data_IF_016253033443
#
_entry.id   IF_016253033443
#
_cell.length_a   1.000
_cell.length_b   1.000
_cell.length_c   1.000
_cell.angle_alpha   90.00
_cell.angle_beta   90.00
_cell.angle_gamma   90.00
#
_symmetry.space_group_name_H-M   'P 1'
#
loop_
_entity.id
_entity.type
_entity.pdbx_description
1 polymer ?
#
# COMPACT_ATOMS: atom_id res chain seq x y z
N UNK A 1 -14.62 -26.25 -22.82
CA UNK A 1 -13.34 -26.31 -21.71
C UNK A 1 -12.66 -25.05 -22.24
N UNK A 2 -12.85 -24.35 -23.55
CA UNK A 2 -11.89 -23.74 -24.16
C UNK A 2 -12.69 -21.95 -23.81
N UNK A 3 -13.83 -21.89 -23.76
CA UNK A 3 -14.02 -21.13 -23.54
C UNK A 3 -14.42 -20.94 -21.78
N UNK A 4 -14.38 -21.67 -20.55
CA UNK A 4 -14.41 -21.47 -19.58
C UNK A 4 -12.61 -20.94 -19.38
N UNK A 5 -11.48 -21.53 -19.70
CA UNK A 5 -10.63 -20.99 -20.09
C UNK A 5 -10.28 -19.22 -20.48
N UNK A 6 -10.98 -18.79 -21.53
CA UNK A 6 -10.35 -17.15 -22.10
C UNK A 6 -11.53 -17.04 -20.87
N UNK A 7 -12.87 -17.32 -20.27
CA UNK A 7 -13.28 -16.44 -19.15
C UNK A 7 -12.35 -16.32 -17.68
N UNK A 8 -11.75 -17.13 -17.52
CA UNK A 8 -10.88 -17.04 -16.55
C UNK A 8 -9.48 -16.55 -16.60
N UNK A 9 -8.83 -16.32 -17.89
CA UNK A 9 -7.85 -15.55 -18.44
C UNK A 9 -8.27 -14.05 -18.34
N UNK A 10 -9.20 -13.58 -19.02
CA UNK A 10 -9.14 -12.65 -19.20
C UNK A 10 -10.10 -11.78 -17.69
N UNK A 11 -10.65 -12.62 -16.81
CA UNK A 11 -10.98 -12.34 -15.56
C UNK A 11 -9.96 -11.91 -14.70
N UNK A 12 -8.96 -12.87 -15.10
CA UNK A 12 -7.82 -12.71 -13.69
C UNK A 12 -6.67 -11.22 -14.39
N UNK A 13 -6.60 -11.21 -15.82
CA UNK A 13 -6.13 -10.00 -16.55
C UNK A 13 -6.72 -8.52 -15.66
N UNK A 14 -8.23 -8.21 -15.75
CA UNK A 14 -8.79 -7.55 -15.48
C UNK A 14 -8.76 -7.13 -14.30
N UNK A 15 -8.88 -8.33 -13.23
CA UNK A 15 -8.33 -8.39 -12.05
C UNK A 15 -6.76 -7.88 -11.36
N UNK A 16 -5.86 -7.86 -11.98
CA UNK A 16 -4.75 -7.74 -12.00
C UNK A 16 -3.96 -6.11 -12.49
N UNK A 17 -4.64 -5.89 -13.81
CA UNK A 17 -4.71 -4.26 -14.53
C UNK A 17 -5.75 -3.96 -13.05
N UNK A 18 -6.40 -3.81 -12.85
CA UNK A 18 -7.43 -3.42 -11.59
C UNK A 18 -6.91 -3.20 -10.23
N UNK A 19 -5.94 -4.26 -9.96
CA UNK A 19 -5.00 -3.84 -8.95
C UNK A 19 -3.94 -3.19 -8.92
N UNK A 20 -3.49 -3.04 -10.24
CA UNK A 20 -2.43 -1.94 -10.56
C UNK A 20 -2.86 -0.87 -10.89
N UNK A 21 -3.51 -0.31 -11.21
CA UNK A 21 -4.22 0.97 -11.27
C UNK A 21 -4.54 1.53 -10.09
N UNK A 22 -5.51 0.73 -9.18
CA UNK A 22 -5.62 1.11 -7.34
C UNK A 22 -3.90 1.46 -6.72
N UNK A 23 -2.95 0.13 -6.67
CA UNK A 23 -1.65 0.29 -6.55
C UNK A 23 -1.19 1.75 -6.99
N UNK A 24 -1.30 2.18 -8.40
CA UNK A 24 -0.77 3.18 -8.90
C UNK A 24 -1.83 4.46 -8.13
N UNK A 25 -2.80 4.24 -8.06
CA UNK A 25 -3.30 5.70 -7.36
C UNK A 25 -3.28 5.74 -6.32
N UNK A 26 -3.18 4.80 -4.99
CA UNK A 26 -2.48 5.07 -3.86
C UNK A 26 -1.31 5.47 -3.77
N UNK A 27 -0.44 4.77 -4.50
CA UNK A 27 1.06 5.43 -4.38
C UNK A 27 0.85 6.75 -4.92
N UNK A 28 0.54 7.24 -5.48
CA UNK A 28 0.91 8.57 -6.19
C UNK A 28 0.04 9.43 -5.09
N UNK A 29 -1.18 9.27 -4.75
CA UNK A 29 -1.63 10.13 -3.42
C UNK A 29 -0.66 10.06 -2.32
N UNK A 30 -0.18 8.57 -2.13
CA UNK A 30 0.52 8.86 -0.56
C UNK A 30 2.08 9.64 -0.89
N UNK A 31 2.76 9.04 -2.15
CA UNK A 31 3.83 9.82 -2.29
C UNK A 31 3.74 11.95 -2.28
N UNK A 32 2.45 12.27 -3.03
CA UNK A 32 2.24 13.30 -2.67
C UNK A 32 2.13 14.08 -1.57
N UNK A 33 1.52 13.07 -0.88
CA UNK A 33 1.36 13.71 0.62
C UNK A 33 2.55 13.56 1.65
N UNK A 34 3.39 12.61 1.45
CA UNK A 34 4.55 13.17 2.10
C UNK A 34 5.60 13.76 1.63
N UNK A 35 5.62 13.95 0.15
CA UNK A 35 6.28 15.42 -0.30
C UNK A 35 5.94 16.68 0.09
N UNK A 36 4.88 16.74 0.42
CA UNK A 36 4.03 18.12 1.07
C UNK A 36 4.06 18.06 2.60
N UNK A 37 4.43 16.81 3.40
CA UNK A 37 5.09 16.76 5.34
C UNK A 37 6.08 18.26 5.09
N UNK A 38 6.48 18.95 5.66
CA UNK A 38 7.12 20.00 5.60
C UNK A 38 8.34 19.09 6.40
N UNK A 39 7.97 18.56 7.16
CA UNK A 39 9.43 17.17 7.81
C UNK A 39 9.95 16.54 6.94
N UNK A 40 9.44 16.06 5.76
CA UNK A 40 10.31 15.10 4.99
C UNK A 40 11.38 15.66 4.40
N UNK A 41 12.52 14.89 4.75
CA UNK A 41 13.53 15.34 4.37
C UNK A 41 14.45 13.65 4.00
N UNK A 42 15.58 14.46 3.30
CA UNK A 42 16.23 13.27 2.38
C UNK A 42 16.98 12.54 3.68
N UNK A 43 16.73 10.69 2.95
CA UNK A 43 16.96 9.96 4.18
C UNK A 43 16.23 9.30 5.07
N UNK A 44 15.12 10.14 5.16
CA UNK A 44 13.68 9.31 5.90
C UNK A 44 13.79 8.30 5.31
N UNK A 45 12.94 7.28 6.37
CA UNK A 45 12.59 5.87 5.96
C UNK A 45 11.05 6.17 6.21
N UNK A 46 10.43 5.07 5.19
CA UNK A 46 8.56 4.96 5.13
C UNK A 46 8.24 3.82 6.19
N UNK A 47 7.58 3.63 6.99
CA UNK A 47 6.61 3.17 7.39
C UNK A 47 4.94 2.80 7.10
N UNK A 48 4.36 1.64 6.50
CA UNK A 48 3.43 2.09 6.34
C UNK A 48 2.37 0.89 7.24
N UNK A 49 1.78 1.28 8.15
CA UNK A 49 1.38 0.30 9.22
C UNK A 49 0.07 0.48 8.86
N UNK A 50 -0.67 -1.05 9.30
CA UNK A 50 -2.18 -1.19 9.13
C UNK A 50 -2.67 -1.92 8.10
N UNK A 51 -3.94 -2.42 7.68
CA UNK A 51 -4.41 -3.10 6.64
C UNK A 51 -4.83 -1.93 6.08
N UNK A 52 -4.63 -2.07 4.57
CA UNK A 52 -5.72 -1.45 3.66
C UNK A 52 -7.14 -1.96 3.56
N UNK A 53 -7.99 -1.38 4.16
CA UNK A 53 -9.15 -2.54 3.88
C UNK A 53 -9.66 -1.70 2.36
N UNK A 54 -9.70 -2.87 1.35
CA UNK A 54 -9.78 -2.40 -0.01
C UNK A 54 -11.46 -2.48 0.33
N UNK A 55 -12.35 -1.60 -0.40
CA UNK A 55 -13.61 -1.12 -0.72
C UNK A 55 -14.33 -2.48 -1.04
N UNK A 56 -15.17 -3.13 -0.30
CA UNK A 56 -16.21 -4.56 -0.79
C UNK A 56 -16.27 -4.64 -2.56
N UNK A 57 -15.86 -3.56 -3.01
CA UNK A 57 -15.73 -3.60 -4.82
C UNK A 57 -15.34 -4.86 -5.14
N UNK A 58 -14.18 -4.95 -4.68
CA UNK A 58 -12.76 -6.03 -4.57
C UNK A 58 -13.13 -7.32 -4.59
N UNK A 59 -13.48 -7.71 -3.24
CA UNK A 59 -13.71 -9.09 -2.77
C UNK A 59 -14.72 -9.44 -3.30
N UNK A 60 -15.99 -8.71 -3.56
CA UNK A 60 -16.68 -10.00 -4.46
C UNK A 60 -16.70 -9.92 -5.87
N UNK A 61 -15.92 -9.91 -6.74
CA UNK A 61 -15.89 -10.13 -8.15
C UNK A 61 -14.22 -10.49 -8.37
N UNK A 62 -13.40 -10.75 -7.34
CA UNK A 62 -12.42 -11.60 -7.76
C UNK A 62 -12.26 -12.61 -6.86
N UNK A 63 -12.60 -13.40 -6.21
CA UNK A 63 -12.59 -14.12 -5.07
C UNK A 63 -11.98 -15.38 -5.71
N UNK A 64 -12.92 -16.01 -6.65
CA UNK A 64 -12.80 -17.22 -7.55
C UNK A 64 -11.15 -16.76 -8.17
N UNK A 65 -10.57 -15.77 -8.47
CA UNK A 65 -9.43 -15.50 -10.01
C UNK A 65 -8.42 -15.42 -8.55
N UNK A 66 -8.66 -14.70 -7.17
CA UNK A 66 -7.20 -14.32 -6.07
C UNK A 66 -7.19 -16.20 -5.91
N UNK A 67 -7.75 -17.38 -6.21
CA UNK A 67 -7.81 -18.46 -5.40
C UNK A 67 -6.97 -19.44 -6.76
N UNK A 68 -7.38 -18.78 -8.23
CA UNK A 68 -6.67 -19.42 -8.99
C UNK A 68 -5.47 -18.79 -9.27
N UNK A 69 -5.00 -18.10 -9.42
CA UNK A 69 -3.49 -17.15 -9.58
C UNK A 69 -2.89 -16.93 -8.67
N UNK A 70 -2.68 -17.16 -7.17
CA UNK A 70 -2.30 -16.94 -5.85
C UNK A 70 -1.60 -15.52 -5.75
N UNK A 71 -2.31 -14.66 -6.47
CA UNK A 71 -2.64 -13.20 -5.64
C UNK A 71 -3.22 -12.81 -4.55
N UNK A 72 -2.33 -13.05 -3.65
CA UNK A 72 -3.56 -12.53 -2.17
C UNK A 72 -2.89 -11.25 -2.39
N UNK A 73 -4.16 -10.59 -1.76
CA UNK A 73 -4.24 -8.88 -1.39
C UNK A 73 -2.66 -8.00 -1.57
N UNK A 74 -3.50 -6.62 -1.60
CA UNK A 74 -2.19 -5.04 -1.95
C UNK A 74 -1.62 -5.58 -0.54
N UNK A 75 -0.54 -5.59 -0.40
CA UNK A 75 0.29 -5.07 0.58
C UNK A 75 1.62 -3.99 0.72
N UNK A 76 0.92 -2.84 1.22
CA UNK A 76 1.82 -1.30 1.09
C UNK A 76 2.83 -1.51 1.51
N UNK A 77 3.29 -2.78 2.74
CA UNK A 77 4.41 -2.50 3.13
C UNK A 77 5.65 -3.65 2.72
N UNK A 78 5.27 -4.14 1.68
CA UNK A 78 5.81 -5.31 0.82
C UNK A 78 7.40 -5.11 0.08
N UNK A 79 8.26 -5.89 0.26
CA UNK A 79 9.27 -5.84 -1.18
C UNK A 79 8.50 -5.38 -2.33
N UNK A 80 7.61 -6.20 -2.97
CA UNK A 80 7.19 -5.50 -4.17
C UNK A 80 6.71 -4.04 -3.71
N UNK A 81 6.27 -3.88 -2.94
CA UNK A 81 5.60 -2.42 -2.78
C UNK A 81 7.07 -1.39 -3.22
N UNK A 82 7.74 -1.60 -2.27
CA UNK A 82 9.17 -0.74 -2.37
C UNK A 82 9.55 -0.85 -4.01
N UNK A 83 9.72 -1.94 -4.60
CA UNK A 83 9.83 -1.96 -5.80
C UNK A 83 9.14 -1.57 -7.16
N UNK A 84 7.71 -1.30 -6.64
CA UNK A 84 6.85 -0.93 -7.63
C UNK A 84 7.30 1.36 -7.44
N UNK A 85 7.17 1.41 -6.36
CA UNK A 85 7.88 3.19 -5.58
C UNK A 85 8.69 2.91 -6.99
N UNK A 86 9.55 2.56 -6.75
CA UNK A 86 11.41 2.81 -7.13
C UNK A 86 11.28 2.72 -8.47
N UNK A 87 10.45 2.04 -9.60
CA UNK A 87 10.46 1.76 -11.04
C UNK A 87 9.10 2.02 -11.56
N UNK A 88 8.26 2.52 -11.03
CA UNK A 88 7.14 2.64 -11.68
C UNK A 88 6.87 4.11 -11.50
N UNK A 89 7.06 4.73 -10.12
CA UNK A 89 7.10 6.24 -9.79
C UNK A 89 8.36 6.99 -9.76
N UNK A 90 9.83 6.22 -9.97
CA UNK A 90 10.62 6.87 -9.88
C UNK A 90 10.91 7.34 -7.98
N UNK A 91 9.99 7.05 -7.20
CA UNK A 91 10.49 7.04 -5.79
C UNK A 91 11.10 6.19 -4.85
N UNK A 92 12.38 6.42 -4.72
CA UNK A 92 13.29 5.78 -3.86
C UNK A 92 13.07 6.38 -2.68
N UNK A 93 12.43 4.72 -1.64
CA UNK A 93 12.09 5.21 0.18
C UNK A 93 12.53 4.16 0.45
N UNK A 94 13.57 4.17 1.54
CA UNK A 94 13.78 2.89 2.35
C UNK A 94 12.76 2.55 3.26
N UNK A 95 11.91 1.29 3.45
CA UNK A 95 10.98 0.98 4.43
C UNK A 95 11.64 0.77 5.58
N UNK A 96 11.35 0.90 6.17
CA UNK A 96 11.68 0.38 7.83
C UNK A 96 11.57 -1.11 7.66
N UNK A 97 12.15 -1.94 8.67
CA UNK A 97 12.47 -3.44 9.51
C UNK A 97 10.62 -3.87 10.27
N UNK A 98 10.55 -4.83 9.99
CA UNK A 98 9.04 -5.30 10.87
C UNK A 98 9.24 -4.62 12.40
N UNK A 99 10.64 -5.23 13.00
CA UNK A 99 10.82 -4.33 14.64
C UNK A 99 10.51 -2.94 14.49
N UNK A 100 11.28 -2.17 13.88
CA UNK A 100 11.23 -0.78 13.77
C UNK A 100 9.45 -0.55 13.41
N UNK A 101 8.71 -1.18 12.55
CA UNK A 101 7.58 -1.08 12.22
C UNK A 101 6.35 -1.57 13.67
N UNK A 102 6.64 -2.12 14.71
CA UNK A 102 6.52 -2.39 15.50
C UNK A 102 6.69 -1.52 16.37
N UNK A 103 7.36 -1.29 16.71
CA UNK A 103 7.88 -0.25 17.85
C UNK A 103 7.52 1.43 17.79
N UNK A 104 6.80 1.16 16.54
CA UNK A 104 6.28 2.73 16.32
C UNK A 104 4.98 2.54 16.38
N UNK A 105 4.13 1.22 15.91
CA UNK A 105 2.77 0.72 16.25
C UNK A 105 2.82 0.92 17.60
N UNK A 106 3.04 0.68 18.55
CA UNK A 106 3.16 0.73 20.17
C UNK A 106 3.36 1.98 20.28
N UNK A 107 3.74 2.98 19.54
CA UNK A 107 3.97 4.11 20.66
C UNK A 107 3.27 5.10 20.52
N UNK A 108 2.45 6.21 21.53
CA UNK A 108 1.38 6.80 21.51
C UNK A 108 1.07 7.98 20.79
N UNK A 109 2.06 8.41 20.15
CA UNK A 109 2.10 9.18 18.79
C UNK A 109 1.42 8.45 17.97
N UNK A 110 1.45 7.11 17.66
CA UNK A 110 0.93 6.33 16.73
C UNK A 110 -0.47 6.16 16.66
N UNK A 111 -0.69 5.68 18.26
CA UNK A 111 -2.16 5.91 18.69
C UNK A 111 -3.35 7.25 18.44
N UNK A 112 -2.56 8.08 18.03
CA UNK A 112 -2.99 9.31 18.42
C UNK A 112 -3.49 9.70 16.81
N UNK A 113 -2.98 9.41 16.11
CA UNK A 113 -3.02 9.33 14.36
C UNK A 113 -4.31 9.32 13.74
N UNK A 114 -4.60 9.76 13.18
CA UNK A 114 -5.81 9.48 12.43
C UNK A 114 -5.38 8.74 11.23
N UNK A 115 -6.76 7.90 11.07
CA UNK A 115 -6.70 6.61 9.85
C UNK A 115 -6.34 7.43 8.32
N UNK A 116 -5.57 6.71 7.53
CA UNK A 116 -5.61 7.21 6.04
C UNK A 116 -7.09 6.90 5.61
N UNK A 117 -7.60 7.64 4.45
CA UNK A 117 -6.88 9.10 3.93
C UNK A 117 -7.19 10.40 4.69
N UNK A 118 -7.49 10.40 6.20
CA UNK A 118 -7.46 11.37 6.93
C UNK A 118 -6.32 12.77 6.98
N UNK A 119 -6.76 13.85 7.20
CA UNK A 119 -5.66 14.69 7.63
C UNK A 119 -4.95 14.03 8.59
N UNK A 120 -3.28 13.81 8.95
CA UNK A 120 -2.57 13.82 9.44
C UNK A 120 -2.48 12.39 9.77
N UNK A 121 -2.81 11.45 8.80
CA UNK A 121 -2.35 10.01 8.76
C UNK A 121 -1.50 9.73 8.62
N UNK A 122 -0.68 10.88 7.60
CA UNK A 122 0.95 11.03 7.37
C UNK A 122 1.67 12.11 8.40
N UNK A 123 1.83 10.92 9.30
CA UNK A 123 3.32 11.93 10.06
C UNK A 123 4.59 11.23 10.09
N UNK A 124 5.72 12.30 10.45
CA UNK A 124 6.80 11.79 10.92
C UNK A 124 6.99 11.45 12.36
N UNK A 125 7.71 10.24 12.64
CA UNK A 125 7.88 10.03 14.13
C UNK A 125 9.38 9.50 13.99
N UNK A 126 10.17 10.55 14.68
CA UNK A 126 11.43 10.12 14.71
C UNK A 126 11.81 10.31 12.87
N UNK A 127 12.99 9.70 12.73
CA UNK A 127 12.84 9.76 11.45
C UNK A 127 12.67 8.71 10.54
N UNK A 128 11.15 8.70 10.71
CA UNK A 128 10.30 7.76 9.54
C UNK A 128 9.04 8.46 9.04
N UNK A 129 8.90 8.53 8.06
CA UNK A 129 7.68 8.65 7.33
C UNK A 129 6.41 7.60 7.58
N UNK A 130 5.55 7.98 8.62
CA UNK A 130 4.59 7.10 9.37
C UNK A 130 3.15 7.41 8.99
N UNK A 131 2.58 6.27 7.67
CA UNK A 131 1.20 6.26 7.71
C UNK A 131 0.63 5.14 8.30
N UNK A 132 -0.46 5.74 8.57
CA UNK A 132 -1.51 4.66 9.23
C UNK A 132 -2.57 4.62 8.72
N UNK A 133 -2.92 3.39 8.24
CA UNK A 133 -4.26 2.58 7.38
C UNK A 133 -5.22 2.41 8.07
N UNK A 134 -5.03 1.52 9.09
CA UNK A 134 -5.76 1.41 10.41
C UNK A 134 -6.01 1.43 11.56
#
# INVERSE_FOLDING_TARGET
>A
IIMINVYVANTSYLGLHLRYENAYAFYTTLIADIRQCPEFTEGTKLAVIGNWEDPDFYEAHLDVTNYLTGVTGFKPDSYSAQRFLQYYLGFSIPFVSEEEAADIAASAEFAEMPRYPYYGSTRKIGNTMVVKLS
#
